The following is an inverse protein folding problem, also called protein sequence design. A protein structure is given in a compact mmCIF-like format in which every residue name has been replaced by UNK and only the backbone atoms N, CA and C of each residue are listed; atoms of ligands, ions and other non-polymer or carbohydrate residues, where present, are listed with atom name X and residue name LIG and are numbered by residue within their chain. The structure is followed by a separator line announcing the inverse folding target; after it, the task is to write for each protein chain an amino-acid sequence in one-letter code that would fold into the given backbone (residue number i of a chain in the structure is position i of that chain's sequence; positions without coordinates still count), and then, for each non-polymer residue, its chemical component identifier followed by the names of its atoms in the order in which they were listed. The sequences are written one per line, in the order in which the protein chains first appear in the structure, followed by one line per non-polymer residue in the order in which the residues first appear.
data_IF_792257754957
#
_entry.id   IF_792257754957
#
_cell.length_a   1.000
_cell.length_b   1.000
_cell.length_c   1.000
_cell.angle_alpha   90.00
_cell.angle_beta   90.00
_cell.angle_gamma   90.00
#
_symmetry.space_group_name_H-M   'P 1'
#
loop_
_entity.id
_entity.type
_entity.pdbx_description
1 polymer ?
#
# COMPACT_ATOMS: atom_id res chain seq x y z
N UNK A 1 -39.58 0.95 4.18
CA UNK A 1 -38.50 1.09 4.04
C UNK A 1 -37.58 0.77 5.18
N UNK A 2 -36.31 0.03 4.54
CA UNK A 2 -35.28 -0.60 5.34
C UNK A 2 -34.40 0.44 6.47
N UNK A 3 -34.47 -0.09 7.79
CA UNK A 3 -34.04 0.82 8.66
C UNK A 3 -32.05 0.47 9.09
N UNK A 4 -31.11 0.90 9.02
CA UNK A 4 -30.51 0.42 9.88
C UNK A 4 -30.59 0.06 11.13
N UNK A 5 -29.49 -0.89 11.19
CA UNK A 5 -29.25 -1.10 12.64
C UNK A 5 -28.67 -0.33 13.84
N UNK A 6 -29.16 -0.15 14.97
CA UNK A 6 -28.85 0.80 15.82
C UNK A 6 -27.73 1.07 16.24
N UNK A 7 -26.67 0.30 16.22
CA UNK A 7 -25.74 0.01 16.84
C UNK A 7 -24.70 1.00 15.22
N UNK A 8 -24.72 1.03 13.60
CA UNK A 8 -24.55 2.22 13.27
C UNK A 8 -25.00 3.95 13.63
N UNK A 9 -25.79 3.92 14.52
CA UNK A 9 -25.61 5.49 14.85
C UNK A 9 -25.05 6.03 15.64
N UNK A 10 -23.64 5.19 16.72
CA UNK A 10 -22.77 5.85 16.84
C UNK A 10 -21.52 5.86 16.29
N UNK A 11 -21.69 5.47 15.10
CA UNK A 11 -20.37 5.67 14.26
C UNK A 11 -20.48 6.64 13.64
N UNK A 12 -19.18 7.66 14.25
CA UNK A 12 -18.60 8.75 13.72
C UNK A 12 -17.97 9.10 12.23
N UNK A 13 -18.19 9.23 11.02
CA UNK A 13 -17.07 9.66 10.23
C UNK A 13 -15.79 10.07 10.97
N UNK A 14 -14.93 9.41 10.28
CA UNK A 14 -13.57 9.27 10.25
C UNK A 14 -13.14 10.88 10.12
N UNK A 15 -12.47 11.43 11.37
CA UNK A 15 -12.46 12.50 11.29
C UNK A 15 -11.23 13.20 10.22
N UNK A 16 -10.24 12.50 9.83
CA UNK A 16 -9.30 12.73 8.68
C UNK A 16 -10.14 12.72 7.17
N UNK A 17 -11.29 11.69 7.21
CA UNK A 17 -12.09 12.28 5.94
C UNK A 17 -12.77 13.05 5.89
N UNK A 18 -13.43 13.86 7.26
CA UNK A 18 -14.40 14.72 7.35
C UNK A 18 -12.95 15.66 6.95
N UNK A 19 -11.59 16.15 7.69
CA UNK A 19 -11.18 17.23 7.15
C UNK A 19 -10.84 17.28 5.70
N UNK A 20 -10.12 16.12 4.96
CA UNK A 20 -9.54 16.18 4.03
C UNK A 20 -11.41 16.59 2.68
N UNK A 21 -12.21 16.34 3.23
CA UNK A 21 -13.50 17.05 2.37
C UNK A 21 -13.57 18.48 2.42
N UNK A 22 -13.46 19.24 3.63
CA UNK A 22 -13.06 20.40 3.78
C UNK A 22 -12.06 21.22 3.53
N UNK A 23 -11.17 20.33 2.98
CA UNK A 23 -9.90 20.99 2.76
C UNK A 23 -10.26 21.02 1.10
N UNK A 24 -10.59 20.20 0.59
CA UNK A 24 -11.17 20.03 -0.96
C UNK A 24 -12.22 21.37 -1.26
N UNK A 25 -13.06 21.16 -0.38
CA UNK A 25 -14.11 22.34 -0.65
C UNK A 25 -13.16 23.70 -0.46
N UNK A 26 -12.38 24.18 0.12
CA UNK A 26 -12.10 25.32 0.47
C UNK A 26 -10.90 25.38 -0.68
N UNK A 27 -10.61 24.47 -1.19
CA UNK A 27 -9.32 24.77 -2.49
C UNK A 27 -10.44 25.28 -3.57
N UNK A 28 -11.48 24.27 -3.74
CA UNK A 28 -12.36 24.45 -4.97
C UNK A 28 -13.00 26.15 -4.97
N UNK A 29 -13.06 26.45 -3.40
CA UNK A 29 -13.15 28.42 -3.78
C UNK A 29 -12.03 29.30 -4.13
N UNK A 30 -10.65 28.35 -4.46
CA UNK A 30 -9.44 28.96 -4.61
C UNK A 30 -8.83 29.70 -3.31
N UNK A 31 -8.69 28.89 -2.21
CA UNK A 31 -8.34 29.05 -0.86
C UNK A 31 -6.33 28.34 -1.14
N UNK A 32 -6.23 27.46 -2.25
CA UNK A 32 -4.70 27.22 -2.21
C UNK A 32 -4.25 26.51 -1.13
N UNK A 33 -4.64 25.83 -0.52
CA UNK A 33 -4.52 25.00 0.84
C UNK A 33 -3.77 23.82 0.50
N UNK A 34 -2.11 23.74 1.21
CA UNK A 34 -2.04 23.08 0.96
C UNK A 34 -1.88 21.88 2.17
N UNK A 35 -2.27 20.68 1.54
CA UNK A 35 -2.60 20.20 3.19
C UNK A 35 -1.02 19.13 3.20
N UNK A 36 -0.73 18.75 4.59
CA UNK A 36 0.13 18.00 5.27
C UNK A 36 -0.04 17.31 6.27
N UNK A 37 -1.21 16.79 5.92
CA UNK A 37 -2.03 15.83 7.05
C UNK A 37 -2.16 14.27 6.83
N UNK A 38 -1.90 13.86 5.84
CA UNK A 38 -1.87 12.72 4.84
C UNK A 38 0.01 12.44 4.42
N UNK A 39 0.70 11.96 4.88
CA UNK A 39 2.23 11.63 4.35
C UNK A 39 1.65 10.57 3.45
N UNK A 40 1.71 11.36 2.21
CA UNK A 40 2.00 9.98 0.94
C UNK A 40 2.99 11.15 -0.02
N UNK A 41 3.79 9.92 -0.39
CA UNK A 41 4.45 10.03 -1.64
C UNK A 41 4.23 10.71 -2.52
N UNK A 42 5.06 11.58 -2.96
CA UNK A 42 5.05 13.32 -4.25
C UNK A 42 5.76 12.03 -5.25
N UNK A 43 6.44 11.40 -5.79
CA UNK A 43 7.15 11.17 -6.55
C UNK A 43 6.41 9.54 -6.51
N UNK A 44 6.36 9.40 -8.05
CA UNK A 44 6.47 7.70 -8.64
C UNK A 44 7.41 6.97 -8.52
N UNK A 45 7.57 5.57 -8.24
CA UNK A 45 8.49 4.81 -8.41
C UNK A 45 9.75 5.17 -9.39
N UNK A 46 10.41 4.61 -9.79
CA UNK A 46 11.48 4.53 -10.91
C UNK A 46 10.50 3.72 -11.85
N UNK A 47 10.79 4.66 -13.19
CA UNK A 47 10.24 3.71 -14.29
C UNK A 47 10.62 2.12 -14.16
N UNK A 48 12.05 1.75 -14.16
CA UNK A 48 12.21 0.40 -14.53
C UNK A 48 11.93 -0.03 -13.39
N UNK A 49 11.09 0.01 -12.17
CA UNK A 49 10.04 -0.09 -11.23
C UNK A 49 8.72 -0.45 -11.90
N UNK A 50 8.31 0.79 -12.71
CA UNK A 50 6.89 0.36 -13.13
C UNK A 50 6.84 -0.22 -14.10
N UNK A 51 7.91 -0.71 -14.72
CA UNK A 51 7.81 -1.61 -16.39
C UNK A 51 8.42 -3.16 -15.92
N UNK A 52 8.87 -3.32 -14.91
CA UNK A 52 9.41 -4.46 -14.20
C UNK A 52 7.56 -5.71 -13.76
N UNK A 53 7.14 -4.11 -13.02
CA UNK A 53 5.40 -4.19 -12.88
C UNK A 53 4.42 -5.07 -13.56
N UNK A 54 4.51 -3.68 -14.82
CA UNK A 54 3.93 -4.26 -16.32
C UNK A 54 4.42 -5.39 -16.98
N UNK A 55 5.21 -5.80 -17.09
CA UNK A 55 6.09 -6.92 -17.58
C UNK A 55 5.38 -8.20 -16.74
N UNK A 56 5.96 -8.64 -15.51
CA UNK A 56 5.74 -9.52 -14.98
C UNK A 56 3.90 -9.61 -14.36
N UNK A 57 3.58 -8.64 -14.82
CA UNK A 57 1.94 -8.51 -14.90
C UNK A 57 1.23 -9.43 -15.99
N UNK A 58 2.13 -9.17 -17.13
CA UNK A 58 1.72 -9.45 -18.28
C UNK A 58 2.01 -11.23 -18.58
N UNK A 59 2.25 -11.94 -17.45
CA UNK A 59 2.78 -13.51 -17.52
C UNK A 59 1.38 -13.95 -17.48
N UNK A 60 0.88 -15.30 -17.85
CA UNK A 60 0.20 -15.93 -17.98
C UNK A 60 -0.29 -16.87 -16.17
N UNK A 61 1.11 -16.93 -15.88
CA UNK A 61 0.98 -17.97 -14.48
C UNK A 61 1.07 -16.52 -13.32
N UNK A 62 1.04 -15.35 -13.18
CA UNK A 62 1.07 -14.38 -12.76
C UNK A 62 0.06 -14.10 -11.38
N UNK A 63 -0.52 -14.81 -12.00
CA UNK A 63 -2.40 -14.45 -11.42
C UNK A 63 -3.32 -15.17 -10.58
N UNK A 64 -2.32 -16.25 -10.62
CA UNK A 64 -3.02 -17.71 -9.76
C UNK A 64 -2.40 -17.31 -8.20
N UNK A 65 -3.51 -17.97 -7.18
CA UNK A 65 -2.84 -18.84 -5.66
C UNK A 65 -2.50 -18.87 -5.21
N UNK A 66 -1.46 -17.42 -4.45
CA UNK A 66 -0.30 -17.87 -3.78
C UNK A 66 -0.42 -18.23 -2.62
N UNK A 67 0.87 -19.11 -2.27
CA UNK A 67 0.50 -19.55 -0.54
C UNK A 67 1.25 -18.36 0.08
N UNK A 68 0.76 -18.51 1.17
CA UNK A 68 0.44 -17.86 2.10
C UNK A 68 1.91 -17.14 3.22
N UNK A 69 2.60 -18.00 2.77
CA UNK A 69 3.95 -17.88 3.22
C UNK A 69 5.00 -16.90 1.59
N UNK A 70 4.18 -16.94 0.50
CA UNK A 70 4.94 -15.45 -0.80
C UNK A 70 5.60 -16.69 -1.72
N UNK A 71 5.90 -16.34 -2.74
CA UNK A 71 6.42 -16.83 -3.34
C UNK A 71 7.68 -17.08 -2.96
N UNK A 72 8.56 -17.86 -3.52
CA UNK A 72 9.52 -18.29 -3.21
C UNK A 72 11.39 -17.17 -3.54
N UNK A 73 10.77 -16.71 -4.63
CA UNK A 73 11.35 -15.54 -5.30
C UNK A 73 11.83 -14.13 -4.55
N UNK A 74 10.11 -13.96 -4.11
CA UNK A 74 9.81 -12.37 -3.01
C UNK A 74 10.72 -12.67 -1.79
N UNK A 75 10.61 -13.43 -1.09
CA UNK A 75 11.71 -13.90 -0.26
C UNK A 75 13.27 -13.90 -0.55
N UNK A 76 13.45 -14.76 -1.46
CA UNK A 76 15.09 -14.45 -1.70
C UNK A 76 15.36 -13.43 -2.22
N UNK A 77 14.59 -12.40 -2.83
CA UNK A 77 14.92 -11.00 -2.98
C UNK A 77 14.90 -9.99 -1.67
N UNK A 78 14.02 -10.57 -0.87
CA UNK A 78 14.00 -9.50 0.53
C UNK A 78 15.27 -10.21 1.23
N UNK A 79 15.95 -11.87 1.34
CA UNK A 79 16.74 -11.69 2.09
C UNK A 79 18.42 -11.15 1.17
N UNK A 80 18.22 -10.84 -0.22
CA UNK A 80 19.61 -10.52 -0.76
C UNK A 80 19.33 -8.46 -0.20
N UNK A 81 18.24 -7.91 -0.23
CA UNK A 81 17.97 -6.72 0.02
C UNK A 81 18.85 -6.03 1.44
N UNK A 82 18.20 -7.65 2.66
CA UNK A 82 18.65 -7.37 3.72
C UNK A 82 20.83 -7.83 3.81
N UNK A 83 20.95 -8.07 2.71
CA UNK A 83 22.42 -8.39 2.74
C UNK A 83 23.37 -7.54 2.23
N UNK A 84 22.83 -7.18 1.09
CA UNK A 84 23.42 -6.15 0.54
C UNK A 84 23.24 -4.42 1.19
N UNK A 85 21.96 -4.26 1.98
CA UNK A 85 21.63 -2.65 2.32
C UNK A 85 22.71 -2.89 4.07
N UNK A 86 22.57 -3.74 4.68
CA UNK A 86 22.55 -3.95 6.21
C UNK A 86 23.71 -5.25 6.70
N UNK A 87 24.09 -5.66 5.34
CA UNK A 87 25.19 -6.89 5.61
C UNK A 87 24.53 -7.27 6.94
N UNK A 88 23.56 -8.30 6.84
CA UNK A 88 22.28 -8.99 7.66
C UNK A 88 21.81 -10.07 6.85
N UNK A 89 22.22 -11.66 7.12
CA UNK A 89 22.08 -12.94 6.37
C UNK A 89 20.39 -13.47 6.91
N UNK A 90 19.48 -13.50 6.27
CA UNK A 90 18.47 -14.33 6.31
C UNK A 90 18.18 -15.18 5.29
N UNK A 91 17.61 -16.21 6.51
CA UNK A 91 17.38 -17.26 5.83
C UNK A 91 15.98 -17.50 5.28
N UNK A 92 15.83 -17.10 3.52
CA UNK A 92 14.46 -17.45 2.75
C UNK A 92 13.18 -17.90 3.49
N UNK A 93 13.46 -18.95 3.76
CA UNK A 93 12.58 -19.97 4.03
C UNK A 93 12.16 -20.16 5.58
N UNK A 94 12.90 -19.28 6.21
CA UNK A 94 12.44 -19.85 7.87
C UNK A 94 12.53 -18.47 8.45
N UNK A 95 13.05 -17.23 8.16
CA UNK A 95 13.29 -15.77 8.76
C UNK A 95 12.41 -14.63 8.07
N UNK A 96 12.04 -14.96 6.83
CA UNK A 96 10.95 -13.99 6.00
C UNK A 96 9.69 -14.56 6.19
N UNK A 97 8.77 -13.38 5.93
CA UNK A 97 7.00 -13.89 5.88
C UNK A 97 6.91 -12.74 5.43
N UNK A 98 6.66 -12.77 4.07
CA UNK A 98 5.98 -11.47 3.25
C UNK A 98 4.52 -11.40 3.84
N UNK A 99 3.87 -10.52 4.13
CA UNK A 99 2.88 -10.16 4.48
C UNK A 99 1.82 -8.78 3.39
N UNK A 100 0.27 -8.93 3.34
CA UNK A 100 -0.09 -7.80 3.04
C UNK A 100 -1.22 -6.32 3.92
N UNK A 101 -0.55 -5.53 3.69
CA UNK A 101 -0.43 -4.31 4.51
C UNK A 101 -0.05 -3.91 5.71
#
# INVERSE_FOLDING_TARGET
MIQPAERLNTINEYYFSRKLKEVAALNAQGKDIISLAIGSPDMPPSEETIDTLCREARKPDAHGYQPTTGIPQLRQAMANFYQRWYNVELNPNTEIQPLIG
#
